data_IF_102916034454
#
_entry.id   IF_102916034454
#
_cell.length_a   1.000
_cell.length_b   1.000
_cell.length_c   1.000
_cell.angle_alpha   90.00
_cell.angle_beta   90.00
_cell.angle_gamma   90.00
#
_symmetry.space_group_name_H-M   'P 1'
#
loop_
_entity.id
_entity.type
_entity.pdbx_description
1 polymer ?
#
# COMPACT_ATOMS: atom_id res chain seq x y z
N UNK A 1 11.03 4.67 10.39
CA UNK A 1 10.21 5.41 10.37
C UNK A 1 8.71 4.23 10.83
N UNK A 2 8.90 3.22 10.11
CA UNK A 2 7.64 2.52 10.53
C UNK A 2 7.91 1.60 12.22
N UNK A 3 9.55 1.48 12.35
CA UNK A 3 9.43 0.54 13.70
C UNK A 3 9.25 1.79 15.33
N UNK A 4 8.97 2.40 14.57
CA UNK A 4 7.75 3.32 15.84
C UNK A 4 6.53 2.52 15.85
N UNK A 5 5.89 2.33 15.09
CA UNK A 5 4.73 1.67 15.00
C UNK A 5 4.67 -0.02 14.90
N UNK A 6 5.78 -0.30 15.17
CA UNK A 6 6.13 -1.93 15.54
C UNK A 6 5.88 -2.36 13.99
N UNK A 7 6.19 -1.85 13.19
CA UNK A 7 5.99 -2.60 11.43
C UNK A 7 7.29 -2.61 10.90
N UNK A 8 7.51 -3.53 9.66
CA UNK A 8 8.25 -3.68 8.90
C UNK A 8 8.06 -2.92 7.74
N UNK A 9 8.75 -2.18 6.71
CA UNK A 9 8.62 -1.53 5.11
C UNK A 9 7.28 -2.53 4.55
N UNK A 10 7.78 -3.96 4.66
CA UNK A 10 6.86 -4.58 4.15
C UNK A 10 5.29 -4.89 4.14
N UNK A 11 5.40 -4.70 5.96
CA UNK A 11 4.36 -4.82 6.40
C UNK A 11 3.04 -3.48 6.24
N UNK A 12 3.88 -2.52 6.22
CA UNK A 12 3.54 -1.29 5.90
C UNK A 12 2.80 -1.13 4.50
N UNK A 13 3.46 -1.78 3.27
CA UNK A 13 3.19 -1.78 2.09
C UNK A 13 1.60 -2.54 1.65
N UNK A 14 2.05 -4.04 2.44
CA UNK A 14 0.63 -4.01 2.61
C UNK A 14 -0.85 -3.77 3.13
N UNK A 15 -0.58 -3.15 4.86
CA UNK A 15 -1.12 -2.78 5.31
C UNK A 15 -2.01 -1.30 4.68
N UNK A 16 -1.38 -0.85 3.77
CA UNK A 16 -1.30 0.46 2.89
C UNK A 16 -2.24 0.15 1.88
N UNK A 17 -2.10 -0.62 0.86
CA UNK A 17 -2.64 -1.06 -0.24
C UNK A 17 -3.77 -1.26 0.49
N UNK A 18 -4.54 -2.17 1.59
CA UNK A 18 -5.82 -2.30 2.10
C UNK A 18 -6.48 -1.40 2.24
N UNK A 19 -5.59 -0.32 2.92
CA UNK A 19 -6.17 0.80 3.33
C UNK A 19 -6.55 1.65 2.40
N UNK A 20 -5.83 1.88 1.21
CA UNK A 20 -6.57 2.89 0.01
C UNK A 20 -7.49 1.79 -0.82
N UNK A 21 -7.73 0.88 -0.43
CA UNK A 21 -8.78 0.08 -1.55
C UNK A 21 -9.97 0.51 -1.18
N UNK A 22 -10.10 1.52 -0.03
CA UNK A 22 -11.53 2.10 0.93
C UNK A 22 -12.30 0.87 1.43
N UNK A 23 -13.31 1.37 1.96
CA UNK A 23 -14.17 0.07 3.01
C UNK A 23 -14.83 -0.68 1.90
N UNK A 24 -15.00 -2.09 2.67
CA UNK A 24 -14.07 -2.82 3.81
C UNK A 24 -12.89 -2.99 3.82
N UNK A 25 -12.43 -2.28 3.12
CA UNK A 25 -10.58 -2.29 3.41
C UNK A 25 -10.19 -3.86 2.92
N UNK A 26 -10.48 -4.55 1.61
CA UNK A 26 -10.37 -5.83 1.37
C UNK A 26 -9.83 -5.57 0.04
N UNK A 27 -8.80 -6.43 -0.19
CA UNK A 27 -8.27 -7.21 -1.72
C UNK A 27 -7.74 -8.93 -1.73
N UNK A 28 -8.05 -9.06 -3.43
CA UNK A 28 -7.38 -10.31 -3.44
C UNK A 28 -6.20 -10.05 -2.95
N UNK A 29 -5.77 -11.56 -2.45
CA UNK A 29 -3.82 -11.95 -2.90
C UNK A 29 -3.27 -11.11 -4.26
N UNK A 30 -4.26 -11.39 -5.06
CA UNK A 30 -3.60 -11.36 -6.31
C UNK A 30 -3.61 -9.37 -6.64
N UNK A 31 -4.29 -8.90 -6.36
CA UNK A 31 -4.53 -7.82 -6.03
C UNK A 31 -3.30 -6.66 -5.22
N UNK A 32 -2.72 -7.58 -4.47
CA UNK A 32 -2.09 -7.04 -2.99
C UNK A 32 -0.29 -7.43 -4.25
N UNK A 33 -0.40 -8.53 -5.05
CA UNK A 33 0.45 -8.66 -5.93
C UNK A 33 0.96 -7.40 -6.24
N UNK A 34 -0.27 -7.23 -7.17
CA UNK A 34 -0.12 -6.24 -7.97
C UNK A 34 0.35 -4.92 -7.43
N UNK A 35 -0.39 -4.29 -6.58
CA UNK A 35 -0.09 -3.24 -5.37
C UNK A 35 1.15 -3.00 -5.25
N UNK A 36 1.77 -4.58 -4.88
CA UNK A 36 3.30 -4.32 -4.02
C UNK A 36 4.35 -5.05 -4.56
N UNK A 37 4.23 -4.99 -6.34
CA UNK A 37 5.40 -5.86 -6.93
C UNK A 37 6.22 -7.11 -6.12
N UNK A 38 5.56 -7.66 -6.05
CA UNK A 38 6.36 -8.93 -4.79
C UNK A 38 5.72 -10.50 -5.92
N UNK A 39 6.42 -11.42 -5.81
CA UNK A 39 6.07 -13.14 -6.21
C UNK A 39 4.42 -13.65 -5.41
N UNK A 40 3.79 -14.30 -5.72
CA UNK A 40 3.08 -14.83 -5.12
C UNK A 40 3.45 -15.93 -3.90
N UNK A 41 4.49 -16.72 -4.23
CA UNK A 41 5.18 -16.99 -2.64
C UNK A 41 5.37 -16.14 -1.66
N UNK A 42 6.29 -15.05 -1.99
CA UNK A 42 6.48 -13.97 -1.11
C UNK A 42 4.83 -13.35 -0.19
N UNK A 43 4.30 -13.31 -1.17
CA UNK A 43 2.63 -12.46 -0.76
C UNK A 43 2.35 -13.40 0.61
N UNK A 44 2.02 -14.76 -0.36
CA UNK A 44 1.92 -15.78 0.64
C UNK A 44 1.90 -15.60 1.96
N UNK A 45 3.56 -16.06 1.82
CA UNK A 45 4.55 -15.97 3.57
C UNK A 45 3.88 -14.65 4.21
N UNK A 46 3.97 -13.44 3.61
CA UNK A 46 3.51 -11.82 4.41
C UNK A 46 2.23 -11.75 4.92
N UNK A 47 1.41 -12.88 3.64
CA UNK A 47 -0.16 -12.57 4.55
C UNK A 47 -0.15 -13.65 5.59
N UNK A 48 0.22 -14.83 5.36
CA UNK A 48 0.33 -16.04 6.70
C UNK A 48 0.99 -15.01 8.27
N UNK A 49 2.31 -14.32 7.85
CA UNK A 49 2.54 -13.56 9.01
C UNK A 49 1.86 -12.70 9.57
N UNK A 50 0.94 -11.35 9.15
CA UNK A 50 0.46 -10.46 9.31
C UNK A 50 -1.36 -11.26 9.92
N UNK A 51 -1.64 -12.22 9.34
CA UNK A 51 -2.84 -12.85 10.14
C UNK A 51 -2.15 -13.69 11.53
N UNK A 52 -0.90 -14.05 11.06
CA UNK A 52 -0.62 -14.39 13.24
C UNK A 52 -0.50 -13.26 13.78
N UNK A 53 -0.40 -12.07 13.40
CA UNK A 53 -0.41 -10.75 14.23
C UNK A 53 -1.80 -10.31 14.37
N UNK A 54 -2.73 -10.74 13.87
CA UNK A 54 -4.24 -10.28 13.71
C UNK A 54 -4.46 -9.13 13.45
N UNK A 55 -3.41 -8.77 12.17
CA UNK A 55 -3.35 -7.48 11.51
C UNK A 55 -4.34 -7.52 9.95
N UNK A 56 -4.27 -8.79 9.44
CA UNK A 56 -5.64 -9.32 8.64
C UNK A 56 -6.18 -10.26 9.17
N UNK A 57 -7.41 -10.89 8.35
CA UNK A 57 -8.12 -11.56 7.80
C UNK A 57 -8.35 -12.24 6.72
N UNK A 58 -8.22 -13.24 6.51
CA UNK A 58 -8.66 -14.40 5.27
C UNK A 58 -9.98 -14.70 4.85
N UNK A 59 -10.76 -14.67 4.19
CA UNK A 59 -11.84 -15.17 4.32
C UNK A 59 -11.63 -15.66 2.47
N UNK A 60 -12.66 -16.48 2.79
CA UNK A 60 -13.36 -16.69 0.78
C UNK A 60 -14.41 -16.24 0.52
N UNK A 61 -14.17 -15.23 -0.86
CA UNK A 61 -15.42 -14.85 -1.04
C UNK A 61 -17.26 -15.57 -1.59
N UNK A 62 -17.95 -15.35 -1.29
CA UNK A 62 -19.30 -15.52 -1.00
C UNK A 62 -19.68 -15.58 -2.84
N UNK A 63 -20.18 -17.25 -3.26
CA UNK A 63 -20.36 -17.88 -4.57
C UNK A 63 -19.01 -17.64 -5.10
N UNK A 64 -18.05 -17.55 -4.84
CA UNK A 64 -16.68 -18.11 -5.82
C UNK A 64 -16.23 -19.30 -4.62
N UNK A 65 -16.16 -20.43 -4.37
CA UNK A 65 -15.34 -21.07 -3.04
C UNK A 65 -13.82 -21.23 -3.64
N UNK A 66 -13.30 -20.34 -4.67
CA UNK A 66 -11.58 -20.56 -5.02
C UNK A 66 -11.18 -18.80 -4.92
N UNK A 67 -11.64 -18.00 -4.29
CA UNK A 67 -11.40 -16.97 -4.52
C UNK A 67 -11.41 -16.43 -2.81
N UNK A 68 -10.12 -15.95 -2.72
CA UNK A 68 -9.69 -15.71 -1.51
C UNK A 68 -9.75 -13.90 -0.78
N UNK A 69 -10.38 -13.60 0.20
CA UNK A 69 -10.30 -12.44 0.40
C UNK A 69 -8.86 -12.02 1.57
N UNK A 70 -8.78 -10.84 1.81
CA UNK A 70 -7.63 -9.98 2.69
C UNK A 70 -8.37 -9.17 3.11
N UNK A 71 -8.55 -8.98 4.65
CA UNK A 71 -9.11 -7.75 4.49
C UNK A 71 -8.50 -7.15 6.22
N UNK A 72 -8.46 -5.79 6.55
CA UNK A 72 -7.98 -5.24 7.02
C UNK A 72 -8.59 -5.56 8.73
N UNK A 73 -7.99 -6.10 9.60
CA UNK A 73 -8.75 -5.97 11.20
C UNK A 73 -8.53 -4.72 11.45
N UNK A 74 -9.69 -4.32 12.77
CA UNK A 74 -9.31 -3.16 13.55
C UNK A 74 -8.01 -2.65 13.75
N UNK A 75 -7.42 -3.64 14.50
CA UNK A 75 -6.16 -3.18 14.83
C UNK A 75 -5.03 -2.69 13.57
N UNK A 76 -5.31 -3.85 12.68
CA UNK A 76 -4.55 -3.52 11.19
C UNK A 76 -4.96 -1.76 10.41
N UNK A 77 -6.37 -1.69 10.88
CA UNK A 77 -6.46 -0.30 10.53
C UNK A 77 -6.17 0.50 11.47
N UNK A 78 -5.84 0.58 13.12
CA UNK A 78 -5.36 1.85 13.31
C UNK A 78 -3.66 1.99 12.86
N UNK A 79 -3.21 0.79 12.88
CA UNK A 79 -1.58 0.98 12.76
C UNK A 79 -1.04 1.08 11.40
N UNK A 80 -2.56 0.83 10.32
CA UNK A 80 -1.85 1.53 9.13
C UNK A 80 -2.17 3.22 9.13
N UNK A 81 -2.94 3.49 9.67
CA UNK A 81 -3.43 4.65 9.83
C UNK A 81 -2.32 5.81 10.66
N UNK A 82 -1.95 4.76 11.50
CA UNK A 82 -0.40 5.89 12.72
C UNK A 82 0.80 5.58 11.54
N UNK A 83 0.87 4.59 10.86
CA UNK A 83 1.97 4.64 9.78
C UNK A 83 2.12 5.27 8.70
N UNK A 84 0.62 5.34 8.02
CA UNK A 84 0.55 6.75 7.16
C UNK A 84 0.73 7.70 7.46
N UNK A 85 -0.04 8.19 8.59
CA UNK A 85 0.38 9.68 9.14
C UNK A 85 1.98 10.01 9.62
N UNK A 86 2.62 9.06 9.85
CA UNK A 86 4.11 8.83 10.48
C UNK A 86 5.09 9.40 9.11
N UNK A 87 4.53 8.55 7.92
CA UNK A 87 5.36 9.03 6.63
C UNK A 87 4.59 10.38 6.29
N UNK A 88 3.80 10.83 6.46
CA UNK A 88 3.37 12.13 5.67
C UNK A 88 4.19 13.31 6.73
N UNK A 89 4.00 13.37 7.57
CA UNK A 89 4.44 13.97 8.40
C UNK A 89 6.29 14.11 8.21
N UNK A 90 6.63 12.68 8.03
CA UNK A 90 8.13 12.45 7.26
C UNK A 90 8.48 13.47 6.33
N UNK A 91 7.58 12.91 5.38
CA UNK A 91 7.36 13.62 3.97
C UNK A 91 7.26 15.51 3.88
N UNK A 92 6.67 15.73 4.79
CA UNK A 92 6.30 17.00 4.99
C UNK A 92 7.40 17.97 5.41
N UNK A 93 8.62 17.19 6.84
CA UNK A 93 9.68 17.57 6.57
C UNK A 93 10.44 17.67 6.21
N UNK A 94 10.36 17.15 4.90
CA UNK A 94 11.70 16.88 3.92
C UNK A 94 11.06 18.10 3.02
N UNK A 95 9.88 18.07 2.55
CA UNK A 95 9.66 19.17 2.00
C UNK A 95 9.96 20.34 2.03
N UNK A 96 9.78 20.63 3.95
CA UNK A 96 9.70 22.12 4.13
C UNK A 96 11.41 22.95 3.87
N UNK A 97 12.57 21.89 3.38
CA UNK A 97 13.48 22.64 2.81
C UNK A 97 13.41 23.25 1.83
N UNK A 98 12.18 23.34 0.99
CA UNK A 98 11.98 23.52 -0.53
C UNK A 98 11.10 24.69 -0.77
N UNK A 99 11.01 25.62 -1.37
CA UNK A 99 9.92 26.36 -1.25
C UNK A 99 8.68 26.18 -2.01
N UNK A 100 7.78 27.05 -1.65
CA UNK A 100 6.34 26.78 -2.34
C UNK A 100 6.42 26.19 -3.86
N UNK A 101 7.32 27.55 -4.65
CA UNK A 101 7.92 26.95 -6.21
C UNK A 101 8.58 25.61 -6.14
N UNK A 102 9.31 25.31 -5.78
CA UNK A 102 9.98 24.38 -5.94
C UNK A 102 9.74 23.54 -5.80
N UNK A 103 8.29 22.80 -5.02
CA UNK A 103 7.20 21.79 -4.68
C UNK A 103 6.71 22.06 -5.84
N UNK A 104 5.91 23.06 -6.13
CA UNK A 104 5.27 22.84 -7.52
C UNK A 104 5.51 22.39 -9.02
N UNK A 105 7.04 23.15 -8.71
CA UNK A 105 7.42 22.79 -10.21
C UNK A 105 7.76 21.41 -9.81
N UNK A 106 8.55 20.52 -9.10
CA UNK A 106 8.70 19.37 -8.57
C UNK A 106 7.63 18.35 -9.12
N UNK A 107 6.66 18.99 -8.51
CA UNK A 107 5.12 18.20 -8.56
C UNK A 107 4.78 18.15 -9.92
N UNK A 108 4.98 19.35 -10.59
CA UNK A 108 4.71 19.44 -12.00
C UNK A 108 5.54 18.21 -13.21
N UNK A 109 6.82 18.28 -12.42
CA UNK A 109 7.74 17.14 -13.08
C UNK A 109 7.42 15.85 -12.80
N UNK A 110 7.25 15.66 -11.98
CA UNK A 110 6.70 14.28 -11.41
C UNK A 110 5.48 13.69 -12.27
N UNK A 111 4.47 14.42 -12.38
CA UNK A 111 2.65 14.25 -12.86
C UNK A 111 3.37 14.15 -14.80
N UNK A 112 3.88 15.35 -15.32
CA UNK A 112 4.54 15.06 -16.58
C UNK A 112 5.16 13.70 -16.28
N UNK A 113 6.24 13.10 -16.06
CA UNK A 113 6.85 11.48 -16.00
C UNK A 113 5.69 10.41 -15.54
N UNK A 114 5.01 10.65 -14.96
CA UNK A 114 3.55 9.80 -14.92
C UNK A 114 3.15 9.74 -16.08
N UNK A 115 2.85 10.78 -16.74
CA UNK A 115 1.50 10.92 -18.16
C UNK A 115 2.53 9.99 -19.09
N UNK A 116 3.76 10.17 -19.55
CA UNK A 116 4.63 9.45 -20.11
C UNK A 116 4.80 8.31 -20.18
N UNK A 117 4.98 7.34 -18.23
CA UNK A 117 5.37 6.06 -18.65
C UNK A 117 3.79 5.29 -18.92
N UNK A 118 2.25 6.08 -18.49
CA UNK A 118 1.65 5.54 -18.78
C UNK A 118 1.05 5.53 -20.51
N UNK A 119 1.78 6.38 -21.12
CA UNK A 119 1.73 6.28 -22.74
C UNK A 119 2.66 4.96 -23.35
N UNK A 120 3.81 5.00 -22.44
CA UNK A 120 4.67 4.27 -22.67
C UNK A 120 4.12 2.57 -22.43
N UNK A 121 3.53 2.12 -21.71
CA UNK A 121 2.73 0.88 -21.53
C UNK A 121 1.40 0.75 -22.11
N UNK A 122 1.07 1.74 -22.83
CA UNK A 122 -0.06 1.63 -23.88
C UNK A 122 0.02 1.23 -25.23
N UNK A 123 1.89 1.55 -25.31
CA UNK A 123 1.99 1.26 -26.71
C UNK A 123 3.53 0.21 -26.53
N UNK A 124 2.41 -1.12 -27.03
CA UNK A 124 3.42 -2.65 -26.79
C UNK A 124 4.83 -2.91 -27.84
N UNK A 125 4.85 -1.34 -28.26
CA UNK A 125 6.04 -1.98 -29.30
C UNK A 125 7.52 -2.04 -28.88
#
# INVERSE_FOLDING_TARGET
MFAEQGLDGWEFDVLSALRRSGEPFELTPRDLIQETFVTSGTMTTRLHKLEVRHLVRRRRAEGDGRSVLVRLSEEGIRLADAAILALVEAEQKLLDSLTEEQTTDMGDGLRCLLRSFAQFDADPR
#
